data_IF_533897811119
#
_entry.id   IF_533897811119
#
_cell.length_a   1.000
_cell.length_b   1.000
_cell.length_c   1.000
_cell.angle_alpha   90.00
_cell.angle_beta   90.00
_cell.angle_gamma   90.00
#
_symmetry.space_group_name_H-M   'P 1'
#
loop_
_entity.id
_entity.type
_entity.pdbx_description
1 polymer ?
#
# COMPACT_ATOMS: atom_id res chain seq x y z
N UNK A 1 -24.26 13.77 -10.98
CA UNK A 1 -23.77 12.56 -11.18
C UNK A 1 -22.00 13.09 -10.78
N UNK A 2 -22.39 12.84 -9.55
CA UNK A 2 -20.37 13.17 -8.99
C UNK A 2 -19.26 12.56 -10.00
N UNK A 3 -18.41 13.05 -10.36
CA UNK A 3 -17.58 12.10 -10.83
C UNK A 3 -16.85 11.05 -10.03
N UNK A 4 -16.71 10.17 -10.61
CA UNK A 4 -15.99 8.96 -9.78
C UNK A 4 -14.38 8.75 -9.58
N UNK A 5 -14.11 8.94 -8.38
CA UNK A 5 -12.98 9.10 -7.77
C UNK A 5 -12.03 7.71 -8.06
N UNK A 6 -11.40 7.69 -9.12
CA UNK A 6 -10.43 6.77 -9.38
C UNK A 6 -8.73 7.02 -8.87
N UNK A 7 -8.24 6.46 -8.02
CA UNK A 7 -6.51 6.29 -7.77
C UNK A 7 -5.67 5.67 -8.36
N UNK A 8 -4.97 5.73 -8.57
CA UNK A 8 -3.49 4.90 -9.02
C UNK A 8 -2.69 4.34 -7.55
N UNK A 9 -2.92 3.45 -7.54
CA UNK A 9 -2.02 2.64 -6.57
C UNK A 9 -1.24 1.81 -6.80
N UNK A 10 0.41 2.54 -6.10
CA UNK A 10 1.36 1.47 -6.40
C UNK A 10 1.66 -0.12 -5.80
N UNK A 11 1.66 -1.34 -5.68
CA UNK A 11 1.87 -2.04 -5.09
C UNK A 11 3.15 -2.25 -4.34
N UNK A 12 3.23 -2.72 -3.05
CA UNK A 12 4.49 -2.95 -2.70
C UNK A 12 4.28 -4.36 -2.02
N UNK A 13 3.22 -4.74 -1.71
CA UNK A 13 3.41 -5.78 -0.78
C UNK A 13 1.72 -6.47 -1.38
N UNK A 14 2.30 -7.60 -1.96
CA UNK A 14 0.76 -8.86 -2.73
C UNK A 14 0.41 -9.30 -1.41
N UNK A 15 -1.28 -9.95 -1.76
CA UNK A 15 -1.78 -10.42 -0.85
C UNK A 15 -1.27 -11.61 -0.10
N UNK A 16 -1.12 -12.08 0.90
CA UNK A 16 -0.44 -13.67 1.52
C UNK A 16 0.82 -13.38 1.81
N UNK A 17 1.61 -12.11 1.24
CA UNK A 17 3.21 -12.25 1.52
C UNK A 17 3.32 -11.67 2.89
N UNK A 18 4.54 -12.63 3.41
CA UNK A 18 4.93 -12.26 4.52
C UNK A 18 6.56 -11.30 4.41
N UNK A 19 6.64 -11.02 3.16
CA UNK A 19 7.72 -9.93 2.60
C UNK A 19 6.90 -8.93 2.73
N UNK A 20 7.38 -7.77 3.40
CA UNK A 20 7.58 -6.24 2.81
C UNK A 20 8.66 -6.13 2.30
N UNK A 21 8.07 -5.65 1.15
CA UNK A 21 8.62 -4.52 -0.10
C UNK A 21 8.45 -2.86 0.14
N UNK A 22 9.23 -2.56 0.03
CA UNK A 22 9.20 -0.77 0.29
C UNK A 22 9.72 0.10 -1.41
N UNK A 23 8.85 0.75 -1.88
CA UNK A 23 9.24 0.87 -2.81
C UNK A 23 11.05 2.42 -2.50
N UNK A 24 11.77 1.78 -3.07
CA UNK A 24 12.89 2.67 -2.78
C UNK A 24 12.91 4.41 -3.81
N UNK A 25 12.27 5.60 -2.88
CA UNK A 25 12.00 6.81 -3.66
C UNK A 25 12.87 7.29 -4.35
N UNK A 26 14.90 7.25 -3.51
CA UNK A 26 15.79 7.78 -4.47
C UNK A 26 16.15 6.50 -5.58
N UNK A 27 15.82 5.43 -5.29
CA UNK A 27 16.73 4.33 -6.32
C UNK A 27 15.21 4.39 -7.72
N UNK A 28 14.17 4.39 -7.23
CA UNK A 28 13.04 4.55 -8.11
C UNK A 28 13.17 2.63 -8.09
N UNK A 29 13.23 1.93 -7.21
CA UNK A 29 13.15 0.43 -7.60
C UNK A 29 12.03 -0.01 -6.30
N UNK A 30 11.70 -1.17 -6.56
CA UNK A 30 11.01 -2.26 -5.33
C UNK A 30 12.53 -2.70 -4.65
N UNK A 31 12.06 -2.51 -3.27
CA UNK A 31 13.22 -2.81 -2.24
C UNK A 31 12.92 -4.13 -1.51
N UNK A 32 13.40 -5.29 -1.54
CA UNK A 32 13.56 -6.04 -0.03
C UNK A 32 13.53 -5.45 1.15
N UNK A 33 12.87 -4.74 2.15
CA UNK A 33 12.74 -4.66 3.90
C UNK A 33 12.70 -5.46 4.70
N UNK A 34 12.11 -6.27 4.82
CA UNK A 34 12.11 -7.45 5.71
C UNK A 34 11.11 -8.69 5.93
N UNK A 35 11.53 -9.92 6.30
CA UNK A 35 9.99 -10.41 6.41
C UNK A 35 9.70 -10.52 7.52
N UNK A 36 8.58 -10.47 7.73
CA UNK A 36 7.65 -10.34 9.12
C UNK A 36 7.82 -11.46 9.74
N UNK A 37 8.05 -11.06 10.87
CA UNK A 37 8.47 -11.53 12.41
C UNK A 37 7.59 -12.95 12.85
N UNK A 38 6.76 -12.38 12.37
CA UNK A 38 5.23 -13.48 13.13
C UNK A 38 4.38 -13.95 12.43
N UNK A 39 4.08 -15.59 12.36
CA UNK A 39 3.66 -15.82 11.74
C UNK A 39 1.92 -15.31 10.79
N UNK A 40 2.52 -14.03 9.93
CA UNK A 40 1.07 -13.34 9.60
C UNK A 40 1.53 -12.97 7.99
N UNK A 41 0.46 -12.82 7.27
CA UNK A 41 0.74 -12.14 6.29
C UNK A 41 -0.58 -11.12 5.66
N UNK A 42 0.28 -10.29 4.96
CA UNK A 42 -0.89 -9.14 4.51
C UNK A 42 -2.00 -9.48 3.83
N UNK A 43 -3.11 -9.63 4.42
CA UNK A 43 -4.64 -9.97 3.87
C UNK A 43 -4.47 -9.36 2.40
N UNK A 44 -4.52 -8.42 2.09
CA UNK A 44 -4.79 -7.92 0.90
C UNK A 44 -3.55 -7.31 -0.06
N UNK A 45 -3.30 -6.85 -1.12
CA UNK A 45 -2.51 -6.17 -1.46
C UNK A 45 -2.35 -4.73 -1.23
N UNK A 46 -0.82 -4.41 -0.46
CA UNK A 46 -0.71 -3.05 -0.06
C UNK A 46 0.15 -2.21 -0.55
N UNK A 47 -0.14 -1.40 -0.41
CA UNK A 47 0.84 0.13 -1.15
C UNK A 47 0.56 1.07 -1.14
N UNK A 48 0.50 2.23 -2.08
CA UNK A 48 0.77 3.51 -1.39
C UNK A 48 -0.12 4.36 -2.72
N UNK A 49 -0.76 5.47 -2.37
CA UNK A 49 -1.55 6.33 -3.51
C UNK A 49 -0.49 7.17 -3.97
N UNK A 50 -0.30 7.34 -5.64
CA UNK A 50 0.61 7.95 -6.27
C UNK A 50 0.47 9.67 -6.28
N UNK A 51 0.82 10.61 -5.59
CA UNK A 51 0.87 11.74 -5.86
C UNK A 51 0.09 12.36 -4.94
N UNK A 52 0.42 11.61 -3.70
CA UNK A 52 -0.25 12.06 -2.55
C UNK A 52 0.64 12.01 -1.27
N UNK A 53 0.74 12.93 -0.05
CA UNK A 53 1.29 13.25 1.11
C UNK A 53 0.76 13.51 2.43
N UNK A 54 0.72 12.39 2.96
CA UNK A 54 0.01 12.25 4.59
C UNK A 54 0.94 12.84 5.42
N UNK A 55 0.48 13.02 6.87
CA UNK A 55 1.11 13.73 8.09
C UNK A 55 2.37 13.61 8.00
N UNK A 56 2.96 12.20 7.93
CA UNK A 56 3.83 11.20 8.47
C UNK A 56 5.38 11.83 7.10
N UNK A 57 4.64 12.63 6.54
CA UNK A 57 5.81 12.93 5.15
C UNK A 57 6.06 11.66 4.11
N UNK A 58 5.31 11.02 4.18
CA UNK A 58 5.22 9.27 2.93
C UNK A 58 3.54 9.52 2.27
N UNK A 59 3.51 8.89 1.09
CA UNK A 59 2.42 8.68 0.40
C UNK A 59 1.59 8.39 1.45
N UNK A 60 -0.10 8.73 1.27
CA UNK A 60 -0.49 7.91 1.48
C UNK A 60 -0.91 6.56 1.40
N UNK A 61 -1.03 5.39 2.53
CA UNK A 61 -0.88 4.38 2.02
C UNK A 61 -2.59 3.64 2.05
N UNK A 62 -2.55 2.65 1.18
CA UNK A 62 -3.72 1.86 0.56
C UNK A 62 -3.53 0.30 0.64
N UNK A 63 -4.83 -0.06 1.01
CA UNK A 63 -5.19 -1.50 0.79
C UNK A 63 -6.39 -2.25 -0.33
N UNK A 64 -5.65 -2.81 -1.43
CA UNK A 64 -6.64 -2.76 -2.02
C UNK A 64 -7.07 -4.36 -2.16
N UNK A 65 -8.91 -4.26 -2.22
CA UNK A 65 -9.42 -5.92 -2.76
C UNK A 65 -9.18 -6.58 -3.16
N UNK A 66 -8.56 -7.62 -3.75
CA UNK A 66 -8.53 -8.67 -4.94
C UNK A 66 -8.69 -9.96 -4.29
N UNK A 67 -9.48 -10.72 -5.48
CA UNK A 67 -9.43 -12.38 -5.27
C UNK A 67 -8.06 -12.92 -5.24
N UNK A 68 -7.30 -12.37 -6.46
CA UNK A 68 -5.81 -12.97 -6.58
C UNK A 68 -5.12 -11.65 -6.24
N UNK A 69 -3.97 -11.80 -5.46
CA UNK A 69 -2.53 -11.54 -5.30
C UNK A 69 -1.93 -10.24 -6.85
N UNK A 70 -1.68 -9.54 -6.56
CA UNK A 70 -0.89 -9.29 -7.55
C UNK A 70 0.47 -9.00 -7.53
N UNK A 71 1.43 -8.65 -7.85
CA UNK A 71 3.04 -8.20 -7.64
C UNK A 71 3.85 -7.03 -7.18
N UNK A 72 4.61 -6.83 -6.49
CA UNK A 72 5.70 -5.39 -6.22
C UNK A 72 5.64 -4.94 -7.46
N UNK A 73 4.99 -3.78 -7.37
CA UNK A 73 5.80 -2.62 -8.40
C UNK A 73 4.31 -2.98 -9.44
N UNK A 74 3.48 -3.53 -9.33
CA UNK A 74 2.22 -3.16 -9.82
C UNK A 74 1.27 -1.88 -10.01
N UNK A 75 1.25 -1.11 -10.77
CA UNK A 75 -0.08 -0.04 -10.80
C UNK A 75 -1.42 -0.51 -11.01
N UNK A 76 -2.28 0.18 -10.18
CA UNK A 76 -3.70 -0.41 -10.06
C UNK A 76 -4.49 0.26 -10.05
N UNK A 77 -5.37 0.91 -11.07
CA UNK A 77 -6.41 1.43 -10.57
C UNK A 77 -7.68 1.40 -9.53
N UNK A 78 -7.81 1.89 -8.48
CA UNK A 78 -9.12 1.78 -7.33
C UNK A 78 -10.00 2.51 -7.54
N UNK A 79 -11.22 2.43 -7.12
CA UNK A 79 -12.04 3.30 -6.16
C UNK A 79 -12.05 2.83 -4.34
N UNK A 80 -12.13 4.22 -3.51
CA UNK A 80 -11.86 4.69 -2.53
C UNK A 80 -13.35 3.62 -1.82
N UNK A 81 -13.89 2.98 -0.90
CA UNK A 81 -14.76 2.52 -0.57
C UNK A 81 -14.92 2.77 1.17
N UNK A 82 -13.53 3.25 1.62
CA UNK A 82 -13.36 3.34 3.28
C UNK A 82 -12.29 3.50 3.55
N UNK A 83 -11.90 4.50 5.20
CA UNK A 83 -10.78 4.50 5.27
C UNK A 83 -10.80 3.79 6.65
N UNK A 84 -9.18 3.03 6.69
CA UNK A 84 -9.31 2.29 8.75
C UNK A 84 -7.97 3.37 8.88
N UNK A 85 -8.71 4.13 10.62
CA UNK A 85 -7.67 4.73 11.13
C UNK A 85 -6.90 4.50 11.92
N UNK A 86 -5.85 4.59 12.37
CA UNK A 86 -4.91 3.80 13.32
C UNK A 86 -3.82 4.29 13.48
N UNK A 87 -3.28 4.21 14.63
CA UNK A 87 -2.83 4.93 15.43
C UNK A 87 -0.96 3.96 15.62
N UNK A 88 0.11 4.61 15.66
CA UNK A 88 1.09 3.86 15.88
C UNK A 88 2.10 4.53 16.87
N UNK A 89 3.38 4.05 16.73
CA UNK A 89 4.39 4.95 18.05
C UNK A 89 4.96 6.23 17.34
N UNK A 90 4.57 6.49 15.90
CA UNK A 90 4.71 7.76 15.32
C UNK A 90 3.97 8.51 15.22
N UNK A 91 2.27 8.18 15.50
CA UNK A 91 1.28 9.46 15.41
C UNK A 91 0.07 8.56 15.00
N UNK A 92 -0.64 9.24 14.32
CA UNK A 92 -2.23 8.98 13.40
C UNK A 92 -1.52 8.21 11.72
N UNK A 93 -1.87 7.51 11.76
CA UNK A 93 -1.76 6.22 10.18
C UNK A 93 -3.28 6.20 9.68
#
# INVERSE_FOLDING_TARGET
>A
MGEEIVLDIMIEIPKGSRNKYEYDKKLKRIRFDRTLFSAVHYPMDYGFILNTLAEDEDPLDAMVLLWEPTFPGCLIEAKPIGAFKMWDEKGSD
#
